data_IF_845606255200
#
_entry.id   IF_845606255200
#
_cell.length_a   1.000
_cell.length_b   1.000
_cell.length_c   1.000
_cell.angle_alpha   90.00
_cell.angle_beta   90.00
_cell.angle_gamma   90.00
#
_symmetry.space_group_name_H-M   'P 1'
#
loop_
_entity.id
_entity.type
_entity.pdbx_description
1 polymer ?
2 non-polymer ?
3 non-polymer ?
4 water ?
#
# COMPACT_ATOMS: atom_id res chain seq x y z
N UNK A 2 -2.60 -14.79 38.52
CA UNK A 2 -2.28 -13.38 38.19
C UNK A 2 -2.23 -13.08 36.70
N UNK A 3 -3.15 -12.22 36.22
CA UNK A 3 -3.17 -11.78 34.82
C UNK A 3 -1.88 -11.07 34.43
N UNK A 4 -1.16 -10.49 35.41
CA UNK A 4 0.12 -9.82 35.14
C UNK A 4 1.10 -10.72 34.39
N UNK A 5 1.07 -12.03 34.62
CA UNK A 5 1.97 -12.93 33.91
C UNK A 5 1.72 -12.90 32.41
N UNK A 6 0.47 -12.73 32.01
CA UNK A 6 0.11 -12.81 30.59
C UNK A 6 0.03 -11.45 29.91
N UNK A 7 0.08 -10.36 30.68
CA UNK A 7 0.05 -9.02 30.16
C UNK A 7 1.41 -8.36 30.35
N UNK A 8 1.61 -7.24 29.65
CA UNK A 8 2.87 -6.54 29.69
C UNK A 8 2.63 -5.08 29.32
N UNK A 9 3.62 -4.25 29.64
CA UNK A 9 3.66 -2.87 29.19
C UNK A 9 4.50 -2.85 27.92
N UNK A 10 3.94 -2.37 26.83
CA UNK A 10 4.60 -2.43 25.54
C UNK A 10 5.14 -1.04 25.21
N UNK A 11 6.43 -0.97 24.90
CA UNK A 11 7.11 0.25 24.54
C UNK A 11 7.80 0.03 23.20
N UNK A 12 8.13 1.10 22.48
CA UNK A 12 8.84 0.93 21.21
C UNK A 12 10.22 0.32 21.46
N UNK A 13 10.59 -0.64 20.63
CA UNK A 13 11.95 -1.19 20.62
C UNK A 13 12.45 -1.09 19.19
N UNK A 14 13.42 -0.23 18.96
CA UNK A 14 13.91 0.03 17.61
C UNK A 14 15.24 -0.71 17.42
N UNK A 15 15.25 -1.62 16.45
CA UNK A 15 16.41 -2.43 16.08
C UNK A 15 16.66 -2.31 14.59
N UNK A 16 17.81 -1.74 14.21
CA UNK A 16 18.23 -1.73 12.83
C UNK A 16 17.24 -1.06 11.91
N UNK A 17 16.83 0.15 12.30
CA UNK A 17 15.88 1.03 11.62
C UNK A 17 14.47 0.44 11.57
N UNK A 18 14.19 -0.59 12.34
CA UNK A 18 12.91 -1.29 12.37
C UNK A 18 12.35 -1.16 13.79
N UNK A 19 11.06 -0.84 13.92
CA UNK A 19 10.40 -0.98 15.21
C UNK A 19 9.87 -2.41 15.31
N UNK A 20 10.32 -3.15 16.33
CA UNK A 20 10.03 -4.57 16.44
C UNK A 20 8.91 -4.85 17.43
N UNK A 21 8.29 -3.81 17.98
CA UNK A 21 7.09 -3.96 18.82
C UNK A 21 5.97 -3.14 18.21
N UNK A 22 4.77 -3.39 18.71
CA UNK A 22 3.59 -2.67 18.29
C UNK A 22 2.60 -2.70 19.44
N UNK A 23 1.85 -1.61 19.60
CA UNK A 23 0.94 -1.50 20.73
C UNK A 23 -0.49 -1.72 20.26
N UNK A 24 -1.20 -2.73 20.79
CA UNK A 24 -2.56 -3.03 20.26
C UNK A 24 -3.56 -1.92 20.46
N UNK A 25 -3.55 -1.26 21.62
CA UNK A 25 -4.50 -0.17 21.87
C UNK A 25 -4.24 1.00 20.95
N UNK A 26 -2.96 1.38 20.78
CA UNK A 26 -2.64 2.47 19.87
C UNK A 26 -2.95 2.15 18.42
N UNK A 27 -2.72 0.90 18.01
CA UNK A 27 -3.06 0.52 16.64
C UNK A 27 -4.56 0.61 16.42
N UNK A 28 -5.35 0.15 17.41
CA UNK A 28 -6.79 0.31 17.34
C UNK A 28 -7.19 1.78 17.25
N UNK A 29 -6.57 2.63 18.06
CA UNK A 29 -6.91 4.05 18.04
C UNK A 29 -6.49 4.67 16.71
N UNK A 30 -5.38 4.21 16.15
CA UNK A 30 -4.93 4.75 14.87
C UNK A 30 -5.89 4.35 13.76
N UNK A 31 -6.41 3.12 13.80
CA UNK A 31 -7.45 2.71 12.84
C UNK A 31 -8.72 3.53 13.05
N UNK A 32 -9.10 3.77 14.31
CA UNK A 32 -10.32 4.51 14.57
C UNK A 32 -10.18 5.94 14.07
N UNK A 33 -8.98 6.51 14.20
CA UNK A 33 -8.72 7.85 13.68
C UNK A 33 -8.91 7.90 12.16
N UNK A 34 -8.46 6.87 11.45
CA UNK A 34 -8.68 6.83 10.01
C UNK A 34 -10.15 6.64 9.68
N UNK A 35 -10.83 5.77 10.42
CA UNK A 35 -12.27 5.62 10.23
C UNK A 35 -12.96 6.95 10.45
N UNK A 36 -12.62 7.66 11.53
CA UNK A 36 -13.29 8.91 11.86
C UNK A 36 -12.99 10.00 10.84
N UNK A 37 -11.79 10.02 10.28
CA UNK A 37 -11.55 10.93 9.16
C UNK A 37 -12.54 10.68 8.04
N UNK A 38 -12.71 9.42 7.64
CA UNK A 38 -13.57 9.08 6.51
C UNK A 38 -15.02 9.44 6.80
N UNK A 39 -15.52 9.05 7.97
CA UNK A 39 -16.91 9.37 8.28
C UNK A 39 -17.12 10.86 8.42
N UNK A 40 -16.12 11.58 8.95
CA UNK A 40 -16.22 13.03 9.04
C UNK A 40 -16.28 13.66 7.65
N UNK A 41 -15.47 13.16 6.71
CA UNK A 41 -15.51 13.70 5.36
C UNK A 41 -16.82 13.39 4.66
N UNK A 42 -17.42 12.24 4.97
CA UNK A 42 -18.71 11.89 4.41
C UNK A 42 -18.63 10.68 3.50
N UNK A 43 -19.78 10.09 3.18
CA UNK A 43 -19.80 8.91 2.31
C UNK A 43 -19.35 9.23 0.88
N UNK A 44 -19.01 8.17 0.15
CA UNK A 44 -18.65 8.22 -1.26
C UNK A 44 -19.70 7.42 -2.04
N UNK A 45 -20.36 8.08 -2.98
CA UNK A 45 -21.41 7.45 -3.75
C UNK A 45 -20.87 6.64 -4.92
N UNK A 46 -21.61 5.61 -5.31
CA UNK A 46 -21.33 4.80 -6.49
C UNK A 46 -19.97 4.08 -6.41
N UNK A 47 -19.53 3.78 -5.20
CA UNK A 47 -18.38 2.95 -4.99
C UNK A 47 -18.71 1.48 -5.01
N UNK A 48 -17.68 0.64 -4.94
CA UNK A 48 -17.89 -0.80 -4.96
C UNK A 48 -18.47 -1.25 -3.62
N UNK A 49 -19.17 -2.36 -3.65
CA UNK A 49 -19.79 -2.88 -2.43
C UNK A 49 -19.21 -4.21 -1.97
N UNK A 50 -18.42 -4.86 -2.81
CA UNK A 50 -17.73 -6.10 -2.48
C UNK A 50 -16.28 -5.95 -2.94
N UNK A 51 -15.36 -5.75 -1.99
CA UNK A 51 -14.00 -5.31 -2.28
C UNK A 51 -13.00 -6.30 -1.72
N UNK A 52 -12.06 -6.73 -2.55
CA UNK A 52 -10.89 -7.50 -2.15
C UNK A 52 -9.68 -6.59 -2.13
N UNK A 53 -9.01 -6.51 -0.98
CA UNK A 53 -7.78 -5.74 -0.80
C UNK A 53 -6.64 -6.70 -0.54
N UNK A 54 -5.67 -6.71 -1.45
CA UNK A 54 -4.46 -7.51 -1.35
C UNK A 54 -3.38 -6.63 -0.76
N UNK A 55 -3.02 -6.86 0.51
CA UNK A 55 -2.15 -5.99 1.27
C UNK A 55 -2.96 -5.05 2.16
N UNK A 56 -3.83 -5.59 2.99
CA UNK A 56 -4.91 -4.81 3.61
C UNK A 56 -4.64 -4.38 5.03
N UNK A 57 -3.48 -4.68 5.59
CA UNK A 57 -3.26 -4.59 7.02
C UNK A 57 -2.56 -3.31 7.47
N UNK A 58 -1.80 -2.65 6.60
CA UNK A 58 -1.11 -1.43 6.99
C UNK A 58 -1.09 -0.50 5.79
N UNK A 59 -0.73 0.75 6.05
CA UNK A 59 -0.41 1.71 5.00
C UNK A 59 -1.55 1.92 4.04
N UNK A 60 -1.20 1.97 2.75
CA UNK A 60 -2.17 2.37 1.75
C UNK A 60 -3.25 1.31 1.53
N UNK A 61 -2.93 0.03 1.70
CA UNK A 61 -3.95 -1.01 1.58
C UNK A 61 -4.96 -0.96 2.71
N UNK A 62 -4.48 -0.74 3.93
CA UNK A 62 -5.38 -0.50 5.04
C UNK A 62 -6.26 0.71 4.77
N UNK A 63 -5.66 1.80 4.29
CA UNK A 63 -6.47 3.00 3.99
C UNK A 63 -7.55 2.69 2.95
N UNK A 64 -7.22 1.92 1.92
CA UNK A 64 -8.23 1.52 0.94
C UNK A 64 -9.32 0.67 1.59
N UNK A 65 -8.94 -0.25 2.45
CA UNK A 65 -9.95 -1.05 3.12
C UNK A 65 -10.87 -0.16 3.94
N UNK A 66 -10.32 0.80 4.68
CA UNK A 66 -11.16 1.68 5.49
C UNK A 66 -12.02 2.55 4.60
N UNK A 67 -11.43 3.11 3.54
CA UNK A 67 -12.20 3.95 2.63
C UNK A 67 -13.35 3.16 2.00
N UNK A 68 -13.07 1.95 1.51
CA UNK A 68 -14.13 1.17 0.87
C UNK A 68 -15.24 0.86 1.85
N UNK A 69 -14.87 0.41 3.06
CA UNK A 69 -15.87 -0.04 4.02
C UNK A 69 -16.65 1.11 4.61
N UNK A 70 -15.94 2.09 5.17
CA UNK A 70 -16.57 3.18 5.92
C UNK A 70 -16.88 4.38 5.05
N UNK A 71 -16.29 4.47 3.86
CA UNK A 71 -16.66 5.49 2.90
C UNK A 71 -17.73 4.98 1.94
N UNK A 72 -17.52 3.81 1.34
CA UNK A 72 -18.42 3.31 0.32
C UNK A 72 -19.42 2.29 0.84
N UNK A 73 -19.30 1.86 2.10
CA UNK A 73 -20.21 0.90 2.67
C UNK A 73 -19.95 -0.52 2.20
N UNK A 74 -18.72 -0.83 1.82
CA UNK A 74 -18.40 -2.10 1.19
C UNK A 74 -18.11 -3.21 2.21
N UNK A 75 -18.60 -4.41 1.89
CA UNK A 75 -18.04 -5.62 2.49
C UNK A 75 -16.63 -5.81 1.97
N UNK A 76 -15.67 -6.09 2.87
CA UNK A 76 -14.27 -6.18 2.46
C UNK A 76 -13.66 -7.50 2.88
N UNK A 77 -12.98 -8.13 1.93
CA UNK A 77 -12.12 -9.27 2.16
C UNK A 77 -10.68 -8.78 2.04
N UNK A 78 -9.88 -8.98 3.08
CA UNK A 78 -8.49 -8.51 3.11
C UNK A 78 -7.51 -9.67 3.12
N UNK A 79 -6.40 -9.47 2.43
CA UNK A 79 -5.30 -10.42 2.40
C UNK A 79 -4.06 -9.69 2.89
N UNK A 80 -3.30 -10.32 3.78
CA UNK A 80 -2.11 -9.72 4.32
C UNK A 80 -1.21 -10.82 4.88
N UNK A 81 -0.05 -10.41 5.39
CA UNK A 81 0.94 -11.33 5.92
C UNK A 81 1.50 -10.71 7.21
N UNK A 82 0.97 -11.12 8.36
CA UNK A 82 1.26 -10.45 9.62
C UNK A 82 1.49 -11.50 10.70
N UNK A 83 2.12 -11.08 11.80
CA UNK A 83 2.43 -12.00 12.91
C UNK A 83 1.46 -11.77 14.07
N UNK A 84 0.67 -12.76 14.49
CA UNK A 84 -0.16 -12.58 15.68
C UNK A 84 0.70 -12.36 16.91
N UNK A 85 0.07 -11.80 17.93
CA UNK A 85 0.73 -11.65 19.20
C UNK A 85 0.74 -12.93 20.01
N UNK A 86 1.60 -12.94 20.99
CA UNK A 86 1.58 -13.98 22.01
C UNK A 86 2.20 -13.41 23.27
N UNK A 87 2.08 -14.17 24.36
CA UNK A 87 2.58 -13.70 25.65
C UNK A 87 4.03 -13.26 25.53
N UNK A 88 4.32 -12.07 26.03
CA UNK A 88 5.66 -11.52 25.97
C UNK A 88 6.15 -11.04 24.62
N UNK A 89 5.39 -11.24 23.54
CA UNK A 89 5.85 -10.95 22.17
C UNK A 89 4.76 -10.26 21.37
N UNK A 90 4.73 -8.93 21.38
CA UNK A 90 3.75 -8.21 20.57
C UNK A 90 3.77 -8.69 19.12
N UNK A 91 2.59 -8.83 18.53
CA UNK A 91 2.48 -9.11 17.12
C UNK A 91 2.81 -7.86 16.30
N UNK A 92 2.66 -7.96 14.99
CA UNK A 92 2.99 -6.82 14.13
C UNK A 92 1.84 -5.81 14.13
N UNK A 93 2.18 -4.57 13.77
CA UNK A 93 1.16 -3.53 13.76
C UNK A 93 0.00 -3.94 12.83
N UNK A 94 0.31 -4.58 11.70
CA UNK A 94 -0.74 -4.98 10.78
C UNK A 94 -1.73 -5.96 11.37
N UNK A 95 -1.26 -6.83 12.26
CA UNK A 95 -2.15 -7.75 12.94
C UNK A 95 -3.12 -6.99 13.83
N UNK A 96 -2.61 -6.05 14.64
CA UNK A 96 -3.48 -5.28 15.53
C UNK A 96 -4.38 -4.32 14.75
N UNK A 97 -3.88 -3.74 13.65
CA UNK A 97 -4.72 -2.91 12.80
C UNK A 97 -5.90 -3.71 12.28
N UNK A 98 -5.66 -4.95 11.86
CA UNK A 98 -6.72 -5.77 11.28
C UNK A 98 -7.69 -6.25 12.34
N UNK A 99 -7.20 -6.54 13.56
CA UNK A 99 -8.11 -6.80 14.66
C UNK A 99 -9.06 -5.63 14.89
N UNK A 100 -8.53 -4.41 14.94
CA UNK A 100 -9.40 -3.24 15.13
C UNK A 100 -10.34 -3.06 13.95
N UNK A 101 -9.86 -3.33 12.74
CA UNK A 101 -10.73 -3.18 11.59
C UNK A 101 -11.93 -4.12 11.70
N UNK A 102 -11.67 -5.40 12.01
CA UNK A 102 -12.77 -6.34 12.20
C UNK A 102 -13.73 -5.87 13.30
N UNK A 103 -13.17 -5.35 14.39
CA UNK A 103 -14.00 -4.89 15.49
C UNK A 103 -14.92 -3.76 15.04
N UNK A 104 -14.35 -2.75 14.37
CA UNK A 104 -15.16 -1.60 13.98
C UNK A 104 -16.09 -1.93 12.81
N UNK A 105 -15.67 -2.84 11.93
CA UNK A 105 -16.54 -3.21 10.81
C UNK A 105 -17.82 -3.85 11.34
N UNK A 106 -17.68 -4.76 12.29
CA UNK A 106 -18.84 -5.45 12.83
C UNK A 106 -19.76 -4.48 13.55
N UNK A 107 -19.18 -3.53 14.28
CA UNK A 107 -20.00 -2.54 14.98
C UNK A 107 -20.95 -1.84 14.01
N UNK A 108 -20.50 -1.61 12.77
CA UNK A 108 -21.31 -0.95 11.76
C UNK A 108 -22.03 -1.94 10.85
N UNK A 109 -22.14 -3.20 11.28
CA UNK A 109 -22.83 -4.20 10.48
C UNK A 109 -22.22 -4.41 9.11
N UNK A 110 -20.90 -4.29 8.98
CA UNK A 110 -20.21 -4.56 7.73
C UNK A 110 -19.43 -5.88 7.83
N UNK A 111 -19.50 -6.67 6.76
CA UNK A 111 -18.69 -7.87 6.63
C UNK A 111 -17.21 -7.55 6.62
N UNK A 112 -16.44 -8.29 7.41
CA UNK A 112 -14.97 -8.18 7.39
C UNK A 112 -14.41 -9.57 7.63
N UNK A 113 -13.75 -10.12 6.61
CA UNK A 113 -13.03 -11.37 6.72
C UNK A 113 -11.63 -11.12 6.17
N UNK A 114 -10.65 -11.82 6.74
CA UNK A 114 -9.27 -11.62 6.37
C UNK A 114 -8.56 -12.95 6.22
N UNK A 115 -7.54 -12.94 5.39
CA UNK A 115 -6.73 -14.12 5.10
C UNK A 115 -5.27 -13.75 5.32
N UNK A 116 -4.57 -14.54 6.14
CA UNK A 116 -3.20 -14.26 6.57
C UNK A 116 -2.30 -15.31 5.92
N UNK A 117 -1.42 -14.88 5.03
CA UNK A 117 -0.58 -15.81 4.30
C UNK A 117 0.03 -15.14 3.09
N UNK A 118 0.83 -15.91 2.37
CA UNK A 118 1.62 -15.37 1.25
C UNK A 118 0.70 -15.15 0.04
N UNK A 119 0.41 -13.87 -0.25
CA UNK A 119 -0.47 -13.54 -1.37
C UNK A 119 0.15 -13.90 -2.73
N UNK A 120 1.46 -14.12 -2.78
CA UNK A 120 2.09 -14.56 -4.02
C UNK A 120 1.84 -16.02 -4.34
N UNK A 121 1.34 -16.80 -3.37
CA UNK A 121 1.14 -18.25 -3.54
C UNK A 121 -0.21 -18.52 -4.18
N UNK A 122 -0.29 -19.63 -4.92
CA UNK A 122 -1.56 -20.09 -5.46
C UNK A 122 -2.49 -20.54 -4.35
N UNK A 123 -1.96 -21.13 -3.27
CA UNK A 123 -2.81 -21.57 -2.18
C UNK A 123 -3.63 -20.43 -1.60
N UNK A 124 -2.99 -19.27 -1.38
CA UNK A 124 -3.71 -18.14 -0.82
C UNK A 124 -4.72 -17.60 -1.82
N UNK A 125 -4.38 -17.59 -3.11
CA UNK A 125 -5.37 -17.17 -4.09
C UNK A 125 -6.62 -18.06 -4.05
N UNK A 126 -6.43 -19.37 -3.84
CA UNK A 126 -7.55 -20.30 -3.83
C UNK A 126 -8.39 -20.13 -2.56
N UNK A 127 -7.73 -19.94 -1.42
CA UNK A 127 -8.47 -19.62 -0.19
C UNK A 127 -9.28 -18.35 -0.37
N UNK A 128 -8.74 -17.37 -1.08
CA UNK A 128 -9.45 -16.12 -1.30
C UNK A 128 -10.67 -16.34 -2.19
N UNK A 129 -10.48 -17.07 -3.28
CA UNK A 129 -11.60 -17.45 -4.14
C UNK A 129 -12.67 -18.18 -3.32
N UNK A 130 -12.24 -19.12 -2.46
CA UNK A 130 -13.19 -19.87 -1.64
C UNK A 130 -14.03 -18.94 -0.78
N UNK A 131 -13.37 -17.98 -0.13
CA UNK A 131 -14.08 -17.01 0.69
C UNK A 131 -15.10 -16.21 -0.12
N UNK A 132 -14.71 -15.71 -1.30
CA UNK A 132 -15.63 -14.91 -2.10
C UNK A 132 -16.86 -15.73 -2.47
N UNK A 133 -16.63 -16.97 -2.94
CA UNK A 133 -17.75 -17.84 -3.32
C UNK A 133 -18.69 -18.08 -2.16
N UNK A 134 -18.14 -18.36 -0.99
CA UNK A 134 -18.95 -18.69 0.17
C UNK A 134 -19.78 -17.51 0.64
N UNK A 135 -19.21 -16.30 0.59
CA UNK A 135 -19.70 -15.15 1.35
C UNK A 135 -20.25 -14.03 0.48
N UNK A 136 -19.56 -13.70 -0.60
CA UNK A 136 -19.89 -12.52 -1.40
C UNK A 136 -20.42 -12.84 -2.79
N UNK A 137 -20.13 -14.02 -3.33
CA UNK A 137 -20.50 -14.37 -4.69
C UNK A 137 -19.42 -13.90 -5.65
N UNK A 138 -19.30 -12.59 -5.77
CA UNK A 138 -18.26 -11.97 -6.58
C UNK A 138 -17.83 -10.69 -5.88
N UNK A 139 -16.71 -10.14 -6.34
CA UNK A 139 -16.24 -8.85 -5.86
C UNK A 139 -16.24 -7.86 -7.02
N UNK A 140 -16.52 -6.60 -6.67
CA UNK A 140 -16.63 -5.49 -7.60
C UNK A 140 -15.30 -4.83 -7.85
N UNK A 141 -14.38 -4.93 -6.92
CA UNK A 141 -13.17 -4.14 -6.94
C UNK A 141 -12.05 -4.94 -6.32
N UNK A 142 -10.85 -4.83 -6.90
CA UNK A 142 -9.65 -5.47 -6.38
C UNK A 142 -8.59 -4.40 -6.22
N UNK A 143 -8.15 -4.19 -4.98
CA UNK A 143 -7.03 -3.30 -4.68
C UNK A 143 -5.78 -4.15 -4.54
N UNK A 144 -4.75 -3.82 -5.32
CA UNK A 144 -3.46 -4.48 -5.23
C UNK A 144 -2.46 -3.53 -4.58
N UNK A 145 -2.07 -3.88 -3.35
CA UNK A 145 -1.33 -2.97 -2.48
C UNK A 145 -0.33 -3.74 -1.64
N UNK A 146 0.43 -4.62 -2.29
CA UNK A 146 1.47 -5.40 -1.64
C UNK A 146 2.77 -4.62 -1.65
N UNK A 147 3.51 -4.70 -0.56
CA UNK A 147 4.89 -4.23 -0.55
C UNK A 147 5.71 -5.29 0.17
N UNK A 148 6.68 -5.87 -0.54
CA UNK A 148 7.54 -6.90 0.03
C UNK A 148 8.91 -6.77 -0.59
N UNK A 149 9.98 -7.07 0.16
CA UNK A 149 11.31 -7.18 -0.45
C UNK A 149 11.55 -8.48 -1.20
N UNK A 150 10.66 -9.47 -1.09
CA UNK A 150 10.92 -10.79 -1.65
C UNK A 150 9.63 -11.40 -2.16
N UNK A 151 9.76 -12.29 -3.16
CA UNK A 151 8.64 -13.04 -3.71
C UNK A 151 9.12 -14.45 -4.02
N UNK A 152 8.45 -15.45 -3.46
CA UNK A 152 8.67 -16.84 -3.85
C UNK A 152 7.77 -17.12 -5.05
N UNK A 153 8.38 -17.44 -6.18
CA UNK A 153 7.59 -17.69 -7.38
C UNK A 153 6.63 -18.86 -7.13
N UNK A 154 5.35 -18.74 -7.48
CA UNK A 154 4.38 -19.80 -7.13
C UNK A 154 4.57 -21.08 -7.91
N UNK A 155 5.23 -21.05 -9.07
CA UNK A 155 5.43 -22.23 -9.89
C UNK A 155 6.79 -22.86 -9.70
N UNK A 156 7.86 -22.05 -9.67
CA UNK A 156 9.23 -22.55 -9.65
C UNK A 156 9.83 -22.65 -8.25
N UNK A 157 9.27 -21.94 -7.28
CA UNK A 157 9.87 -21.88 -5.96
C UNK A 157 11.04 -20.94 -5.85
N UNK A 158 11.48 -20.34 -6.95
CA UNK A 158 12.61 -19.43 -6.89
C UNK A 158 12.27 -18.25 -5.99
N UNK A 159 13.21 -17.90 -5.11
CA UNK A 159 13.04 -16.74 -4.24
C UNK A 159 13.68 -15.53 -4.93
N UNK A 160 12.85 -14.55 -5.25
CA UNK A 160 13.31 -13.32 -5.86
C UNK A 160 13.43 -12.24 -4.80
N UNK A 161 14.52 -11.49 -4.84
CA UNK A 161 14.74 -10.37 -3.92
C UNK A 161 14.83 -9.10 -4.74
N UNK A 162 14.06 -8.10 -4.34
CA UNK A 162 14.11 -6.83 -5.04
C UNK A 162 15.34 -6.07 -4.59
N UNK A 163 15.81 -5.19 -5.46
CA UNK A 163 16.97 -4.35 -5.17
C UNK A 163 16.57 -2.89 -5.36
N UNK A 164 17.23 -2.02 -4.59
CA UNK A 164 17.01 -0.58 -4.62
C UNK A 164 18.30 0.07 -5.11
N UNK A 165 18.47 0.13 -6.42
CA UNK A 165 19.73 0.54 -7.01
C UNK A 165 19.46 1.29 -8.30
N UNK A 166 20.38 2.16 -8.72
CA UNK A 166 20.22 2.80 -10.03
C UNK A 166 20.52 1.82 -11.13
N UNK A 167 20.34 2.25 -12.38
CA UNK A 167 20.75 1.48 -13.56
C UNK A 167 21.75 2.32 -14.32
N UNK A 168 22.81 1.67 -14.80
CA UNK A 168 23.82 2.35 -15.58
C UNK A 168 25.01 2.77 -14.76
N UNK A 169 24.94 3.95 -14.17
CA UNK A 169 26.01 4.49 -13.34
C UNK A 169 25.66 4.38 -11.87
N UNK A 170 26.70 4.33 -11.03
CA UNK A 170 26.53 4.49 -9.59
C UNK A 170 26.06 5.90 -9.28
N UNK A 171 25.34 6.07 -8.17
CA UNK A 171 24.82 7.37 -7.77
C UNK A 171 25.09 7.63 -6.29
N UNK A 172 25.37 8.88 -5.96
CA UNK A 172 25.48 9.34 -4.57
C UNK A 172 24.13 9.86 -4.08
N UNK A 173 23.59 9.21 -3.05
CA UNK A 173 22.28 9.53 -2.51
C UNK A 173 22.41 10.02 -1.08
N UNK A 174 21.97 11.25 -0.84
CA UNK A 174 21.93 11.82 0.49
C UNK A 174 20.77 11.22 1.28
N UNK A 175 20.95 11.11 2.59
CA UNK A 175 19.92 10.48 3.40
C UNK A 175 20.07 10.88 4.84
N UNK A 176 19.19 10.33 5.67
CA UNK A 176 19.16 10.62 7.09
C UNK A 176 19.16 9.30 7.84
N UNK A 177 20.19 9.09 8.65
CA UNK A 177 20.31 7.93 9.54
C UNK A 177 19.49 8.22 10.78
N UNK A 178 18.34 7.56 10.92
CA UNK A 178 17.45 7.88 12.02
C UNK A 178 17.91 7.32 13.36
N UNK A 179 18.89 6.41 13.38
CA UNK A 179 19.43 5.93 14.65
C UNK A 179 20.42 6.93 15.22
N UNK A 180 21.41 7.33 14.41
CA UNK A 180 22.43 8.30 14.79
C UNK A 180 21.96 9.73 14.61
N UNK A 181 20.87 9.96 13.88
CA UNK A 181 20.41 11.32 13.60
C UNK A 181 21.53 12.14 13.00
N UNK A 182 22.15 11.61 11.94
CA UNK A 182 23.10 12.37 11.14
C UNK A 182 22.68 12.32 9.68
N UNK A 183 22.93 13.42 8.97
CA UNK A 183 22.85 13.43 7.52
C UNK A 183 24.05 12.66 6.97
N UNK A 184 23.79 11.80 5.99
CA UNK A 184 24.77 10.82 5.56
C UNK A 184 24.53 10.49 4.09
N UNK A 185 25.54 10.71 3.26
CA UNK A 185 25.50 10.31 1.86
C UNK A 185 26.12 8.92 1.71
N UNK A 186 25.60 8.16 0.75
CA UNK A 186 26.19 6.87 0.43
C UNK A 186 26.03 6.61 -1.07
N UNK A 187 26.92 5.81 -1.62
CA UNK A 187 27.01 5.53 -3.05
C UNK A 187 26.38 4.18 -3.31
N UNK A 188 25.33 4.16 -4.13
CA UNK A 188 24.72 2.91 -4.56
C UNK A 188 25.31 2.45 -5.87
N UNK A 189 25.73 1.19 -5.91
CA UNK A 189 26.24 0.64 -7.14
C UNK A 189 25.11 0.31 -8.10
N UNK A 190 25.40 0.26 -9.40
CA UNK A 190 24.36 -0.05 -10.37
C UNK A 190 23.93 -1.50 -10.27
N UNK A 191 22.69 -1.75 -10.70
CA UNK A 191 22.09 -3.05 -10.56
C UNK A 191 22.52 -3.97 -11.70
N UNK A 192 22.86 -5.21 -11.35
CA UNK A 192 23.04 -6.24 -12.37
C UNK A 192 21.71 -6.52 -13.05
N UNK A 193 21.78 -7.21 -14.20
CA UNK A 193 20.55 -7.60 -14.87
C UNK A 193 19.75 -8.56 -14.01
N UNK A 194 20.44 -9.40 -13.24
CA UNK A 194 19.74 -10.30 -12.33
C UNK A 194 18.96 -9.51 -11.28
N UNK A 195 19.57 -8.46 -10.74
CA UNK A 195 18.87 -7.61 -9.78
C UNK A 195 17.67 -6.93 -10.43
N UNK A 196 17.84 -6.45 -11.66
CA UNK A 196 16.72 -5.83 -12.37
C UNK A 196 15.59 -6.83 -12.54
N UNK A 197 15.91 -8.00 -13.09
CA UNK A 197 14.88 -9.01 -13.34
C UNK A 197 14.23 -9.46 -12.03
N UNK A 198 15.01 -9.59 -10.96
CA UNK A 198 14.45 -9.97 -9.67
C UNK A 198 13.53 -8.89 -9.14
N UNK A 199 13.88 -7.62 -9.33
CA UNK A 199 13.05 -6.54 -8.83
C UNK A 199 11.74 -6.44 -9.61
N UNK A 200 11.80 -6.64 -10.93
CA UNK A 200 10.57 -6.70 -11.70
C UNK A 200 9.70 -7.86 -11.22
N UNK A 201 10.32 -9.01 -10.93
CA UNK A 201 9.56 -10.16 -10.46
C UNK A 201 8.87 -9.89 -9.13
N UNK A 202 9.49 -9.09 -8.26
CA UNK A 202 8.91 -8.83 -6.94
C UNK A 202 7.90 -7.70 -7.01
N UNK A 203 8.28 -6.58 -7.61
CA UNK A 203 7.51 -5.35 -7.57
C UNK A 203 6.79 -5.03 -8.87
N UNK A 204 6.97 -5.85 -9.91
CA UNK A 204 6.25 -5.67 -11.16
C UNK A 204 4.81 -6.11 -11.10
N UNK A 205 4.19 -6.29 -12.26
CA UNK A 205 2.77 -6.55 -12.33
C UNK A 205 2.35 -7.99 -12.51
N UNK A 206 3.28 -8.94 -12.50
CA UNK A 206 2.91 -10.32 -12.81
C UNK A 206 1.90 -10.87 -11.80
N UNK A 207 2.22 -10.76 -10.51
CA UNK A 207 1.34 -11.36 -9.51
C UNK A 207 -0.03 -10.72 -9.51
N UNK A 208 -0.07 -9.39 -9.69
CA UNK A 208 -1.33 -8.70 -9.91
C UNK A 208 -2.12 -9.38 -11.03
N UNK A 209 -1.46 -9.63 -12.16
CA UNK A 209 -2.13 -10.30 -13.27
C UNK A 209 -2.60 -11.69 -12.89
N UNK A 210 -1.76 -12.45 -12.20
CA UNK A 210 -2.14 -13.79 -11.75
C UNK A 210 -3.39 -13.74 -10.88
N UNK A 211 -3.47 -12.75 -9.99
CA UNK A 211 -4.66 -12.59 -9.16
C UNK A 211 -5.90 -12.44 -10.03
N UNK A 212 -5.88 -11.49 -10.97
CA UNK A 212 -7.06 -11.27 -11.80
C UNK A 212 -7.36 -12.50 -12.64
N UNK A 213 -6.31 -13.18 -13.12
CA UNK A 213 -6.52 -14.37 -13.95
C UNK A 213 -7.06 -15.54 -13.14
N UNK A 214 -6.68 -15.65 -11.86
CA UNK A 214 -7.26 -16.67 -11.01
C UNK A 214 -8.70 -16.34 -10.65
N UNK A 215 -9.01 -15.06 -10.46
CA UNK A 215 -10.35 -14.64 -10.06
C UNK A 215 -11.33 -14.73 -11.23
N UNK A 216 -10.96 -14.17 -12.39
CA UNK A 216 -11.85 -14.23 -13.55
C UNK A 216 -12.18 -15.67 -13.92
N UNK A 217 -11.20 -16.56 -13.82
CA UNK A 217 -11.44 -17.96 -14.15
C UNK A 217 -12.51 -18.57 -13.25
N UNK A 218 -12.60 -18.15 -12.00
CA UNK A 218 -13.53 -18.73 -11.04
C UNK A 218 -14.87 -17.99 -10.96
N UNK A 219 -15.06 -16.93 -11.74
CA UNK A 219 -16.36 -16.28 -11.81
C UNK A 219 -16.68 -15.37 -10.64
N UNK A 220 -15.67 -14.86 -9.94
CA UNK A 220 -15.90 -14.08 -8.73
C UNK A 220 -15.57 -12.60 -8.94
N UNK A 221 -15.61 -12.12 -10.19
CA UNK A 221 -15.44 -10.71 -10.49
C UNK A 221 -16.72 -10.20 -11.15
N UNK A 222 -17.30 -9.16 -10.55
CA UNK A 222 -18.60 -8.68 -11.00
C UNK A 222 -18.48 -7.95 -12.34
N UNK A 223 -19.63 -7.86 -13.02
CA UNK A 223 -19.70 -7.03 -14.21
C UNK A 223 -19.36 -5.58 -13.85
N UNK A 224 -18.60 -4.93 -14.72
CA UNK A 224 -18.16 -3.58 -14.42
C UNK A 224 -17.06 -3.52 -13.38
N UNK A 225 -16.43 -4.65 -13.07
CA UNK A 225 -15.44 -4.69 -12.01
C UNK A 225 -14.28 -3.76 -12.31
N UNK A 226 -13.57 -3.39 -11.25
CA UNK A 226 -12.48 -2.44 -11.35
C UNK A 226 -11.32 -2.93 -10.49
N UNK A 227 -10.09 -2.71 -10.94
CA UNK A 227 -8.92 -3.08 -10.15
C UNK A 227 -7.85 -2.02 -10.34
N UNK A 228 -7.12 -1.73 -9.26
CA UNK A 228 -6.03 -0.78 -9.33
C UNK A 228 -4.90 -1.27 -8.44
N UNK A 229 -3.69 -0.98 -8.87
CA UNK A 229 -2.46 -1.22 -8.13
C UNK A 229 -1.81 0.10 -7.79
N UNK A 230 -1.33 0.21 -6.57
CA UNK A 230 -0.73 1.43 -6.08
C UNK A 230 0.76 1.46 -6.38
N UNK A 231 1.28 2.64 -6.69
CA UNK A 231 2.72 2.79 -6.87
C UNK A 231 3.11 4.25 -6.63
N UNK A 232 4.41 4.47 -6.65
CA UNK A 232 5.02 5.77 -6.47
C UNK A 232 5.91 6.08 -7.66
N UNK A 233 5.86 7.32 -8.12
CA UNK A 233 6.80 7.82 -9.10
C UNK A 233 7.68 8.95 -8.59
N UNK A 234 7.13 9.85 -7.77
CA UNK A 234 7.97 10.91 -7.23
C UNK A 234 8.55 11.81 -8.32
N UNK A 235 9.60 12.54 -7.93
CA UNK A 235 10.25 13.51 -8.81
C UNK A 235 11.77 13.31 -8.80
N UNK A 236 12.52 14.38 -9.08
CA UNK A 236 13.96 14.25 -9.35
C UNK A 236 14.74 13.69 -8.17
N UNK A 237 14.37 14.06 -6.94
CA UNK A 237 15.22 13.65 -5.82
C UNK A 237 15.37 12.14 -5.76
N UNK A 238 14.31 11.40 -6.06
CA UNK A 238 14.33 9.95 -5.96
C UNK A 238 14.40 9.26 -7.32
N UNK A 239 14.57 10.03 -8.40
CA UNK A 239 14.30 9.51 -9.74
C UNK A 239 15.33 8.47 -10.18
N UNK A 240 16.56 8.55 -9.67
CA UNK A 240 17.56 7.53 -10.00
C UNK A 240 17.09 6.14 -9.65
N UNK A 241 16.19 6.01 -8.68
CA UNK A 241 15.66 4.72 -8.25
C UNK A 241 14.28 4.44 -8.84
N UNK A 242 13.33 5.36 -8.72
CA UNK A 242 11.94 5.09 -9.06
C UNK A 242 11.57 5.45 -10.50
N UNK A 243 12.39 6.22 -11.21
CA UNK A 243 12.21 6.40 -12.65
C UNK A 243 13.13 5.47 -13.44
N UNK A 244 14.44 5.62 -13.25
CA UNK A 244 15.44 4.98 -14.09
C UNK A 244 16.07 3.76 -13.45
N UNK A 245 15.82 3.53 -12.16
CA UNK A 245 16.46 2.46 -11.43
C UNK A 245 15.70 1.15 -11.47
N UNK A 246 16.21 0.17 -10.72
CA UNK A 246 15.62 -1.16 -10.68
C UNK A 246 14.13 -1.08 -10.40
N UNK A 247 13.73 -0.22 -9.47
CA UNK A 247 12.31 -0.10 -9.16
C UNK A 247 11.58 0.54 -10.33
N UNK A 248 12.21 1.49 -11.01
CA UNK A 248 11.61 2.04 -12.22
C UNK A 248 11.32 0.97 -13.25
N UNK A 249 12.21 -0.01 -13.38
CA UNK A 249 11.94 -1.11 -14.30
C UNK A 249 10.67 -1.85 -13.87
N UNK A 250 10.48 -2.02 -12.57
CA UNK A 250 9.27 -2.68 -12.08
C UNK A 250 8.04 -1.85 -12.41
N UNK A 251 8.12 -0.53 -12.24
CA UNK A 251 6.98 0.31 -12.58
C UNK A 251 6.72 0.31 -14.08
N UNK A 252 7.76 0.15 -14.90
CA UNK A 252 7.53 -0.05 -16.33
C UNK A 252 6.78 -1.34 -16.58
N UNK A 253 7.15 -2.42 -15.90
CA UNK A 253 6.35 -3.64 -16.03
C UNK A 253 4.89 -3.38 -15.68
N UNK A 254 4.63 -2.40 -14.81
CA UNK A 254 3.29 -2.18 -14.28
C UNK A 254 2.41 -1.40 -15.25
N UNK A 255 2.96 -0.37 -15.91
CA UNK A 255 2.20 0.43 -16.88
C UNK A 255 1.78 -0.37 -18.10
N UNK A 256 2.39 -1.54 -18.30
CA UNK A 256 2.04 -2.46 -19.37
C UNK A 256 0.97 -3.45 -18.94
N UNK A 257 1.13 -4.03 -17.73
CA UNK A 257 0.18 -5.04 -17.27
C UNK A 257 -1.22 -4.45 -17.11
N UNK A 258 -1.32 -3.18 -16.73
CA UNK A 258 -2.64 -2.61 -16.51
C UNK A 258 -3.44 -2.56 -17.82
N UNK A 259 -2.74 -2.48 -18.96
CA UNK A 259 -3.44 -2.44 -20.23
C UNK A 259 -4.12 -3.78 -20.51
N UNK A 260 -3.39 -4.89 -20.35
CA UNK A 260 -4.00 -6.21 -20.50
C UNK A 260 -5.12 -6.41 -19.50
N UNK A 261 -4.98 -5.85 -18.30
CA UNK A 261 -6.03 -6.01 -17.29
C UNK A 261 -7.25 -5.18 -17.65
N UNK A 262 -7.03 -3.95 -18.14
CA UNK A 262 -8.15 -3.12 -18.57
C UNK A 262 -8.89 -3.76 -19.74
N UNK A 263 -8.15 -4.33 -20.69
CA UNK A 263 -8.79 -5.00 -21.82
C UNK A 263 -9.71 -6.10 -21.33
N UNK A 264 -9.31 -6.84 -20.29
CA UNK A 264 -10.14 -7.94 -19.83
C UNK A 264 -11.38 -7.44 -19.09
N UNK A 265 -11.25 -6.34 -18.35
CA UNK A 265 -12.40 -5.87 -17.57
C UNK A 265 -13.37 -5.03 -18.38
N UNK A 266 -12.86 -4.26 -19.34
CA UNK A 266 -13.75 -3.36 -20.09
C UNK A 266 -14.69 -4.13 -21.01
N UNK A 267 -14.31 -5.34 -21.44
CA UNK A 267 -15.26 -6.25 -22.09
C UNK A 267 -16.26 -6.85 -21.12
N UNK A 268 -15.96 -6.79 -19.82
CA UNK A 268 -16.75 -7.45 -18.78
C UNK A 268 -17.66 -6.43 -18.11
N UNK A 269 -18.65 -5.98 -18.86
CA UNK A 269 -19.58 -4.98 -18.36
C UNK A 269 -18.97 -3.61 -18.12
N UNK A 270 -17.96 -3.24 -18.89
CA UNK A 270 -17.38 -1.91 -18.77
C UNK A 270 -16.52 -1.73 -17.53
N UNK A 271 -15.95 -2.80 -17.00
CA UNK A 271 -14.98 -2.69 -15.93
C UNK A 271 -13.75 -1.90 -16.35
N UNK A 272 -12.91 -1.54 -15.37
CA UNK A 272 -11.78 -0.68 -15.67
C UNK A 272 -10.60 -1.04 -14.77
N UNK A 273 -9.40 -0.75 -15.24
CA UNK A 273 -8.19 -1.00 -14.47
C UNK A 273 -7.25 0.18 -14.61
N UNK A 274 -6.59 0.56 -13.50
CA UNK A 274 -5.69 1.71 -13.47
C UNK A 274 -4.54 1.45 -12.51
N UNK A 275 -3.32 1.83 -12.93
CA UNK A 275 -2.25 2.09 -11.98
C UNK A 275 -2.59 3.39 -11.29
N UNK A 276 -2.57 3.39 -9.96
CA UNK A 276 -2.83 4.60 -9.20
C UNK A 276 -1.53 5.04 -8.55
N UNK A 277 -1.16 6.32 -8.73
CA UNK A 277 0.10 6.86 -8.22
C UNK A 277 -0.19 7.74 -7.01
N UNK A 278 0.42 7.43 -5.88
CA UNK A 278 0.13 8.08 -4.61
C UNK A 278 1.37 8.80 -4.12
N UNK A 279 1.20 9.66 -3.12
CA UNK A 279 2.31 10.43 -2.58
C UNK A 279 3.15 9.61 -1.60
N UNK A 280 4.37 10.08 -1.38
CA UNK A 280 5.27 9.47 -0.41
C UNK A 280 4.71 9.69 0.99
N UNK A 281 4.67 8.62 1.79
CA UNK A 281 4.29 8.69 3.20
C UNK A 281 5.32 7.92 4.03
N UNK A 282 5.29 8.14 5.35
CA UNK A 282 6.07 7.28 6.25
C UNK A 282 5.42 5.90 6.26
N UNK A 283 6.24 4.88 6.05
CA UNK A 283 5.78 3.50 6.12
C UNK A 283 6.80 2.74 6.94
N UNK A 284 6.51 1.49 7.27
CA UNK A 284 7.38 0.84 8.24
C UNK A 284 8.77 0.57 7.67
N UNK A 285 8.91 0.52 6.35
CA UNK A 285 10.22 0.38 5.72
C UNK A 285 10.97 1.71 5.55
N UNK A 286 10.40 2.86 5.91
CA UNK A 286 10.97 4.14 5.49
C UNK A 286 12.35 4.37 6.08
N UNK A 287 12.55 4.02 7.36
CA UNK A 287 13.81 4.38 8.01
C UNK A 287 14.98 3.58 7.47
N UNK A 288 14.71 2.44 6.83
CA UNK A 288 15.79 1.59 6.35
C UNK A 288 16.30 2.03 4.98
N UNK A 289 15.62 2.95 4.31
CA UNK A 289 16.10 3.55 3.06
C UNK A 289 16.48 5.00 3.33
N UNK A 290 17.76 5.29 3.59
CA UNK A 290 18.10 6.58 4.23
C UNK A 290 17.62 7.81 3.49
N UNK A 291 17.43 7.77 2.18
CA UNK A 291 16.97 8.98 1.51
C UNK A 291 15.54 9.32 1.88
N UNK A 292 14.71 8.32 2.22
CA UNK A 292 13.31 8.63 2.46
C UNK A 292 13.08 9.43 3.74
N UNK A 293 13.68 9.09 4.89
CA UNK A 293 13.47 9.98 6.05
C UNK A 293 13.86 11.43 5.77
N UNK A 294 14.90 11.67 5.00
CA UNK A 294 15.27 13.05 4.69
C UNK A 294 14.25 13.70 3.76
N UNK A 295 13.89 13.00 2.68
CA UNK A 295 12.89 13.53 1.76
C UNK A 295 11.57 13.78 2.47
N UNK A 296 11.07 12.79 3.23
CA UNK A 296 9.82 12.98 3.95
C UNK A 296 9.90 14.14 4.94
N UNK A 297 10.99 14.25 5.70
CA UNK A 297 11.07 15.33 6.68
C UNK A 297 10.99 16.69 6.00
N UNK A 298 11.63 16.84 4.84
CA UNK A 298 11.55 18.08 4.08
C UNK A 298 10.17 18.28 3.45
N UNK A 299 9.66 17.24 2.78
CA UNK A 299 8.37 17.34 2.14
C UNK A 299 7.28 17.69 3.13
N UNK A 300 7.28 17.03 4.29
CA UNK A 300 6.29 17.33 5.34
C UNK A 300 6.33 18.81 5.71
N UNK A 301 7.51 19.36 5.97
CA UNK A 301 7.58 20.76 6.36
C UNK A 301 7.02 21.65 5.26
N UNK A 302 7.45 21.42 4.02
CA UNK A 302 7.03 22.30 2.93
C UNK A 302 5.53 22.18 2.70
N UNK A 303 5.01 20.96 2.69
CA UNK A 303 3.58 20.80 2.41
C UNK A 303 2.73 21.30 3.56
N UNK A 304 3.21 21.15 4.79
CA UNK A 304 2.50 21.74 5.92
C UNK A 304 2.41 23.26 5.79
N UNK A 305 3.46 23.90 5.26
CA UNK A 305 3.39 25.35 5.04
C UNK A 305 2.38 25.74 3.96
N UNK A 306 2.04 24.82 3.06
CA UNK A 306 1.06 25.06 2.02
C UNK A 306 -0.33 24.62 2.41
N UNK A 307 -0.46 23.92 3.53
CA UNK A 307 -1.76 23.38 3.92
C UNK A 307 -2.12 22.10 3.21
N UNK A 308 -1.14 21.39 2.62
CA UNK A 308 -1.42 20.24 1.77
C UNK A 308 -0.84 18.93 2.31
N UNK A 309 -0.23 18.93 3.50
CA UNK A 309 0.27 17.70 4.09
C UNK A 309 -0.87 16.72 4.35
N UNK A 310 -0.66 15.46 3.96
CA UNK A 310 -1.65 14.39 4.07
C UNK A 310 -0.92 13.10 4.38
N UNK A 311 -1.67 12.12 4.88
CA UNK A 311 -1.18 10.75 4.99
C UNK A 311 -1.98 9.75 4.17
N UNK A 312 -1.98 8.46 4.58
CA UNK A 312 -2.56 7.43 3.73
C UNK A 312 -4.05 7.61 3.55
N UNK A 313 -4.78 7.81 4.65
CA UNK A 313 -6.24 7.80 4.55
C UNK A 313 -6.73 9.01 3.75
N UNK A 314 -6.11 10.17 3.95
CA UNK A 314 -6.49 11.35 3.16
C UNK A 314 -6.26 11.11 1.68
N UNK A 315 -5.12 10.50 1.34
CA UNK A 315 -4.78 10.22 -0.04
C UNK A 315 -5.78 9.28 -0.67
N UNK A 316 -6.07 8.17 0.00
CA UNK A 316 -6.87 7.13 -0.61
C UNK A 316 -8.34 7.52 -0.64
N UNK A 317 -8.81 8.27 0.34
CA UNK A 317 -10.17 8.76 0.30
C UNK A 317 -10.39 9.60 -0.94
N UNK A 318 -9.41 10.46 -1.27
CA UNK A 318 -9.52 11.29 -2.47
C UNK A 318 -9.45 10.43 -3.72
N UNK A 319 -8.55 9.46 -3.75
CA UNK A 319 -8.48 8.57 -4.90
C UNK A 319 -9.85 7.96 -5.17
N UNK A 320 -10.47 7.37 -4.15
CA UNK A 320 -11.81 6.82 -4.30
C UNK A 320 -12.81 7.88 -4.75
N UNK A 321 -12.85 9.01 -4.03
CA UNK A 321 -13.92 9.97 -4.27
C UNK A 321 -13.74 10.64 -5.63
N UNK A 322 -12.51 11.06 -5.92
CA UNK A 322 -12.23 11.85 -7.12
C UNK A 322 -12.06 10.98 -8.36
N UNK A 323 -11.38 9.84 -8.24
CA UNK A 323 -10.93 9.13 -9.43
C UNK A 323 -11.55 7.76 -9.61
N UNK A 324 -11.56 6.92 -8.57
CA UNK A 324 -12.09 5.56 -8.74
C UNK A 324 -13.61 5.57 -8.82
N UNK A 325 -14.29 6.51 -8.16
CA UNK A 325 -15.75 6.51 -8.10
C UNK A 325 -16.38 7.77 -8.64
N UNK A 326 -15.62 8.86 -8.83
CA UNK A 326 -16.18 10.14 -9.19
C UNK A 326 -15.96 10.49 -10.65
N UNK A 327 -16.30 11.75 -10.98
CA UNK A 327 -16.23 12.27 -12.34
C UNK A 327 -15.13 13.30 -12.56
N UNK A 328 -14.23 13.51 -11.59
CA UNK A 328 -13.10 14.44 -11.75
C UNK A 328 -11.77 13.72 -11.57
N UNK A 329 -11.45 12.76 -12.44
CA UNK A 329 -10.23 11.99 -12.25
C UNK A 329 -9.01 12.74 -12.74
N UNK A 330 -7.87 12.21 -12.34
CA UNK A 330 -6.54 12.66 -12.74
C UNK A 330 -5.91 11.54 -13.56
N UNK A 331 -6.17 11.55 -14.87
CA UNK A 331 -5.50 10.62 -15.77
C UNK A 331 -4.20 11.25 -16.26
N UNK A 332 -3.12 10.47 -16.25
CA UNK A 332 -1.89 10.95 -16.87
C UNK A 332 -1.76 10.33 -18.27
N UNK A 333 -0.64 10.62 -18.93
CA UNK A 333 -0.54 10.35 -20.36
C UNK A 333 -0.49 8.85 -20.67
N UNK A 334 0.01 8.03 -19.74
CA UNK A 334 -0.07 6.59 -19.92
C UNK A 334 -1.43 6.05 -19.55
N UNK A 335 -2.30 6.87 -18.95
CA UNK A 335 -3.58 6.39 -18.48
C UNK A 335 -3.52 5.89 -17.04
N UNK A 336 -2.74 6.56 -16.21
CA UNK A 336 -2.63 6.29 -14.78
C UNK A 336 -3.47 7.29 -13.98
N UNK A 337 -4.07 6.81 -12.89
CA UNK A 337 -4.73 7.70 -11.95
C UNK A 337 -3.68 8.31 -11.03
N UNK A 338 -3.81 9.60 -10.76
CA UNK A 338 -2.84 10.33 -9.97
C UNK A 338 -3.49 10.93 -8.74
N UNK A 339 -2.89 10.67 -7.60
CA UNK A 339 -3.28 11.31 -6.35
C UNK A 339 -2.13 12.09 -5.76
N UNK A 340 -0.98 12.11 -6.43
CA UNK A 340 0.24 12.67 -5.89
C UNK A 340 0.48 14.10 -6.36
N UNK A 341 -0.53 14.75 -6.95
CA UNK A 341 -0.29 16.03 -7.61
C UNK A 341 0.13 17.13 -6.63
N UNK A 342 -0.28 17.04 -5.36
CA UNK A 342 0.13 18.08 -4.41
C UNK A 342 1.60 17.91 -4.00
N UNK A 343 2.09 16.67 -3.94
CA UNK A 343 3.52 16.44 -3.71
C UNK A 343 4.35 16.95 -4.88
N UNK A 344 3.84 16.80 -6.09
CA UNK A 344 4.57 17.18 -7.30
C UNK A 344 4.34 18.63 -7.71
N UNK A 345 3.62 19.41 -6.91
CA UNK A 345 3.52 20.85 -7.15
C UNK A 345 4.90 21.43 -7.49
N UNK A 346 5.06 22.16 -8.60
CA UNK A 346 6.41 22.66 -8.93
C UNK A 346 7.08 23.43 -7.80
N UNK A 347 6.33 24.26 -7.06
CA UNK A 347 6.96 25.10 -6.05
C UNK A 347 7.34 24.28 -4.82
N UNK A 348 6.51 23.31 -4.45
CA UNK A 348 6.89 22.39 -3.38
C UNK A 348 8.19 21.69 -3.75
N UNK A 349 8.25 21.14 -4.96
CA UNK A 349 9.44 20.39 -5.35
C UNK A 349 10.65 21.29 -5.43
N UNK A 350 10.47 22.50 -5.95
CA UNK A 350 11.59 23.44 -5.97
C UNK A 350 12.08 23.73 -4.56
N UNK A 351 11.15 23.90 -3.61
CA UNK A 351 11.55 24.21 -2.24
C UNK A 351 12.24 23.03 -1.58
N UNK A 352 11.68 21.84 -1.74
CA UNK A 352 12.33 20.64 -1.20
C UNK A 352 13.73 20.49 -1.79
N UNK A 353 13.84 20.65 -3.10
CA UNK A 353 15.12 20.49 -3.74
C UNK A 353 16.10 21.59 -3.31
N UNK A 354 15.61 22.80 -3.05
CA UNK A 354 16.48 23.86 -2.53
C UNK A 354 16.96 23.51 -1.13
N UNK A 355 16.05 23.04 -0.27
CA UNK A 355 16.43 22.64 1.09
C UNK A 355 17.31 21.39 1.09
N UNK A 356 17.06 20.46 0.15
CA UNK A 356 17.85 19.23 0.08
C UNK A 356 19.34 19.52 0.12
N UNK A 357 19.76 20.65 -0.42
CA UNK A 357 21.17 20.99 -0.54
C UNK A 357 21.68 21.84 0.60
N UNK A 358 20.78 22.31 1.48
CA UNK A 358 21.15 23.13 2.63
C UNK A 358 21.14 22.36 3.93
N UNK A 359 20.43 21.24 4.00
CA UNK A 359 20.26 20.56 5.28
C UNK A 359 21.60 19.96 5.71
N UNK A 360 21.97 20.21 6.97
CA UNK A 360 23.14 19.62 7.59
C UNK A 360 22.77 19.08 8.96
N UNK A 361 23.72 18.35 9.57
CA UNK A 361 23.49 17.71 10.87
C UNK A 361 23.02 18.71 11.91
N UNK A 362 23.36 19.98 11.77
CA UNK A 362 23.09 20.98 12.80
C UNK A 362 21.78 21.73 12.61
N UNK A 363 21.33 21.92 11.37
CA UNK A 363 20.07 22.61 11.11
C UNK A 363 18.92 21.66 10.77
N UNK A 364 19.08 20.35 10.99
CA UNK A 364 18.02 19.39 10.65
C UNK A 364 16.68 19.87 11.19
N UNK A 365 16.63 20.24 12.47
CA UNK A 365 15.39 20.64 13.09
C UNK A 365 14.93 22.04 12.70
N UNK A 366 15.80 22.84 12.11
CA UNK A 366 15.42 24.17 11.64
C UNK A 366 14.92 24.14 10.20
N UNK A 367 15.45 23.25 9.38
CA UNK A 367 15.11 23.17 7.97
C UNK A 367 14.09 22.09 7.63
N UNK A 368 13.84 21.12 8.52
CA UNK A 368 12.99 19.98 8.20
C UNK A 368 11.96 19.73 9.30
N UNK A 369 10.97 18.90 8.98
CA UNK A 369 10.00 18.42 9.96
C UNK A 369 10.40 17.00 10.40
N UNK A 370 11.68 16.84 10.74
CA UNK A 370 12.12 15.56 11.27
C UNK A 370 11.32 15.20 12.51
N UNK A 371 10.86 16.19 13.28
CA UNK A 371 9.99 15.91 14.42
C UNK A 371 8.76 15.16 13.95
N UNK A 372 8.12 15.67 12.89
CA UNK A 372 6.92 15.04 12.38
C UNK A 372 7.19 13.67 11.79
N UNK A 373 8.32 13.49 11.10
CA UNK A 373 8.69 12.17 10.61
C UNK A 373 8.74 11.16 11.74
N UNK A 374 9.47 11.50 12.81
CA UNK A 374 9.62 10.57 13.93
C UNK A 374 8.27 10.25 14.56
N UNK A 375 7.42 11.25 14.73
CA UNK A 375 6.11 11.02 15.33
C UNK A 375 5.25 10.11 14.45
N UNK A 376 5.20 10.40 13.14
CA UNK A 376 4.39 9.57 12.26
C UNK A 376 4.97 8.15 12.15
N UNK A 377 6.29 8.00 12.32
CA UNK A 377 6.86 6.66 12.26
C UNK A 377 6.41 5.82 13.46
N UNK A 378 6.55 6.39 14.66
CA UNK A 378 6.06 5.70 15.85
C UNK A 378 4.56 5.43 15.78
N UNK A 379 3.79 6.38 15.25
CA UNK A 379 2.33 6.21 15.14
C UNK A 379 1.97 4.94 14.38
N UNK A 380 2.78 4.57 13.37
CA UNK A 380 2.48 3.36 12.59
C UNK A 380 2.30 2.16 13.50
N UNK A 381 3.13 2.07 14.53
CA UNK A 381 3.18 0.90 15.41
C UNK A 381 2.31 1.09 16.64
N UNK A 382 1.51 2.15 16.69
CA UNK A 382 0.59 2.39 17.80
C UNK A 382 1.14 3.20 18.94
N UNK A 383 2.29 3.85 18.76
CA UNK A 383 2.92 4.64 19.82
C UNK A 383 2.67 6.12 19.58
N UNK A 384 2.53 6.87 20.68
CA UNK A 384 2.27 8.30 20.63
C UNK A 384 0.86 8.71 20.26
N UNK A 385 -0.15 7.86 20.45
CA UNK A 385 -1.51 8.13 20.01
C UNK A 385 -2.30 8.76 21.15
N UNK A 386 -2.99 9.86 20.83
CA UNK A 386 -3.83 10.53 21.82
C UNK A 386 -4.84 9.55 22.43
N UNK A 387 -5.10 9.73 23.71
CA UNK A 387 -6.12 8.95 24.40
C UNK A 387 -5.65 7.61 24.90
N UNK A 388 -4.46 7.17 24.52
CA UNK A 388 -3.95 5.87 24.90
C UNK A 388 -3.15 6.00 26.19
N UNK A 389 -3.43 5.12 27.16
CA UNK A 389 -2.68 5.07 28.42
C UNK A 389 -1.54 4.08 28.24
N UNK A 390 -0.33 4.59 27.98
CA UNK A 390 0.80 3.70 27.73
C UNK A 390 1.38 3.09 29.00
N UNK A 391 0.90 3.48 30.18
CA UNK A 391 1.32 2.85 31.41
C UNK A 391 0.52 1.59 31.74
N UNK A 392 -0.58 1.32 31.04
CA UNK A 392 -1.45 0.20 31.39
C UNK A 392 -0.98 -1.10 30.74
N UNK A 393 -1.04 -2.19 31.51
CA UNK A 393 -0.80 -3.52 30.99
C UNK A 393 -1.77 -3.84 29.86
N UNK A 394 -1.30 -4.56 28.85
CA UNK A 394 -2.18 -5.11 27.82
C UNK A 394 -1.77 -6.55 27.53
N UNK A 395 -2.74 -7.32 27.04
CA UNK A 395 -2.46 -8.69 26.62
C UNK A 395 -2.06 -8.66 25.15
N UNK A 396 -0.83 -8.99 24.78
CA UNK A 396 -0.44 -8.85 23.37
C UNK A 396 -1.17 -9.82 22.46
N UNK A 397 -1.84 -10.86 23.00
CA UNK A 397 -2.50 -11.88 22.19
C UNK A 397 -3.93 -11.44 21.90
N UNK A 398 -4.04 -10.50 20.97
CA UNK A 398 -5.29 -10.00 20.44
C UNK A 398 -5.72 -10.92 19.30
N UNK A 399 -6.93 -11.45 19.40
CA UNK A 399 -7.47 -12.42 18.44
C UNK A 399 -8.35 -11.73 17.41
N UNK A 400 -8.50 -12.38 16.25
CA UNK A 400 -9.27 -11.83 15.14
C UNK A 400 -10.32 -12.84 14.70
N UNK A 401 -11.61 -12.56 14.84
CA UNK A 401 -12.64 -13.44 14.26
C UNK A 401 -12.62 -13.38 12.74
N UNK A 402 -13.04 -14.47 12.13
CA UNK A 402 -13.04 -14.63 10.66
C UNK A 402 -11.68 -14.25 10.08
N UNK A 403 -10.65 -14.81 10.69
CA UNK A 403 -9.29 -14.73 10.21
C UNK A 403 -8.91 -16.13 9.71
N UNK A 404 -8.72 -16.27 8.41
CA UNK A 404 -8.30 -17.53 7.82
C UNK A 404 -6.79 -17.55 7.77
N UNK A 405 -6.18 -18.55 8.41
CA UNK A 405 -4.73 -18.64 8.50
C UNK A 405 -4.22 -19.56 7.39
N UNK A 406 -3.33 -19.03 6.55
CA UNK A 406 -2.80 -19.79 5.44
C UNK A 406 -1.47 -20.44 5.74
X LIG B 1 3.06 -1.40 3.82
X LIG B 1 4.39 -1.94 4.21
X LIG B 1 2.33 -0.48 4.73
X LIG B 1 1.98 -2.55 3.59
X LIG B 1 2.30 -3.65 2.71
X LIG B 1 1.15 -4.63 2.73
X LIG B 1 1.52 -5.81 1.99
X LIG B 1 0.74 -5.12 4.12
X LIG B 1 -0.67 -5.33 4.15
X LIG B 1 1.51 -6.44 4.23
X LIG B 1 0.93 -7.36 5.14
X LIG B 1 1.32 -6.94 2.82
X LIG B 1 2.20 -8.01 2.41
X LIG B 1 3.56 -7.96 2.23
X LIG B 1 4.08 -9.08 1.78
X LIG B 1 2.98 -9.93 1.66
X LIG B 1 2.86 -11.26 1.20
X LIG B 1 3.89 -12.01 0.80
X LIG B 1 1.63 -11.80 1.18
X LIG B 1 0.59 -11.06 1.60
X LIG B 1 0.59 -9.81 2.07
X LIG B 1 1.84 -9.29 2.06
X LIG B 1 3.55 -0.67 2.53
X LIG B 1 3.02 0.60 1.66
X LIG B 1 4.25 1.50 1.62
X LIG B 1 1.75 1.13 2.19
X LIG B 1 2.87 0.15 0.15
X LIG B 1 1.57 -0.38 -0.22
X LIG B 1 1.43 -0.02 -1.68
X LIG B 1 1.47 1.43 -1.80
X LIG B 1 2.58 -0.55 -2.54
X LIG B 1 2.07 -0.96 -3.80
X LIG B 1 3.49 0.67 -2.66
X LIG B 1 4.30 0.65 -3.83
X LIG B 1 2.46 1.78 -2.74
X LIG B 1 2.99 3.13 -2.44
X LIG B 1 3.70 3.42 -1.25
X LIG B 1 4.18 4.65 -1.02
X LIG B 1 4.89 4.97 0.27
X LIG B 1 5.37 6.11 0.35
X LIG B 1 4.98 4.07 1.24
X LIG B 1 4.04 5.78 -1.97
X LIG B 1 3.17 5.41 -3.11
X LIG B 1 2.71 4.19 -3.32
X LIG B 1 2.58 -0.22 5.65
X LIG B 1 3.22 -4.10 3.11
X LIG B 1 2.51 -3.31 1.69
X LIG B 1 0.31 -4.21 2.19
X LIG B 1 0.98 -4.41 4.91
X LIG B 1 -0.87 -6.14 4.68
X LIG B 1 2.56 -6.24 4.47
X LIG B 1 1.32 -7.16 6.03
X LIG B 1 0.30 -7.28 2.65
X LIG B 1 4.18 -7.09 2.43
X LIG B 1 4.82 -11.61 0.82
X LIG B 1 3.76 -12.95 0.47
X LIG B 1 -0.37 -11.57 1.56
X LIG B 1 5.17 1.23 1.87
X LIG B 1 0.79 0.09 0.38
X LIG B 1 1.56 -1.46 -0.08
X LIG B 1 0.46 -0.37 -2.04
X LIG B 1 3.08 -1.38 -2.05
X LIG B 1 2.48 -1.84 -4.01
X LIG B 1 4.12 0.76 -1.77
X LIG B 1 5.24 0.52 -3.51
X LIG B 1 1.99 1.80 -3.72
X LIG B 1 3.84 2.60 -0.56
X LIG B 1 5.46 4.31 2.10
X LIG B 1 4.60 3.13 1.20
X LIG B 1 5.02 6.08 -2.35
X LIG B 1 3.66 6.67 -1.48
X LIG B 1 2.92 6.22 -3.80
X LIG B 1 2.09 3.94 -4.18
X LIG C 1 -1.84 11.92 17.56
X LIG C 1 -2.76 10.93 18.21
X LIG C 1 -0.83 12.82 18.76
X LIG C 1 -0.57 11.07 16.60
X LIG C 1 -1.45 13.43 19.37
X LIG C 1 -0.14 13.44 18.24
X LIG C 1 -0.30 12.14 19.36
X LIG C 1 -0.06 10.37 17.22
X LIG C 1 0.12 11.77 16.22
X LIG C 1 -1.02 10.54 15.79
X LIG D 1 8.64 4.87 -1.87
X LIG D 1 7.94 6.19 -1.67
X LIG D 1 9.38 4.34 -0.32
X LIG D 1 7.44 3.52 -2.05
X LIG D 1 9.80 3.38 -0.44
X LIG D 1 8.65 4.32 0.44
X LIG D 1 10.15 5.02 -0.04
X LIG D 1 6.80 3.51 -1.21
X LIG D 1 7.96 2.60 -2.11
X LIG D 1 6.87 3.66 -2.93
X LIG E 1 0.96 -18.04 24.40
X LIG E 1 2.11 -17.70 25.29
X LIG E 1 -0.33 -18.86 25.36
X LIG E 1 -0.06 -16.60 23.97
X LIG E 1 -1.18 -19.03 24.75
X LIG E 1 0.03 -19.79 25.72
X LIG E 1 -0.60 -18.25 26.18
X LIG E 1 -0.90 -16.92 23.42
X LIG E 1 -0.38 -16.12 24.86
X LIG E 1 0.52 -15.93 23.39
#
# INVERSE_FOLDING_TARGET
RGSHMLEMIIKPRVRGFICVTAHPTGCEANVKKQIDYVTTEGPIANGPKRVLVIGASTGYGLAARITAAFGCGADTLGVFFERPGEEGKPGTSGWYNSAAFHKFAAQKGLYAKSINGDAFSDEIKQLTIDAIKQDLGQVDQVIYSLASPRRTHPKTGEVFNSALKPIGNAVNLRGLDTDKEVIKESVLQPATQSEIDSTVAVMGGEDWQMWIDALLDAGVLAEGAQTTAFTYLGEKITHDIYWNGSIGAAKKDLDQKVLAIRESLAAHGGGDARVSVLKAVVCQASSAIPMMPLYLSLLFKVMKEKGTHEGCIEQVYSLYKDSLCGDSPHMDQEGRLRADYKELDPEVQNQVQQLWDQVTNDNIYQLTDFVGYKSEFLNLFGFGIDGVDYDADVNPDVKIPNLIQG
NAI PA O1A O2A O5B C5B C4B O4B C3B O3B C2B O2B C1B N9A C8A N7A C5A C6A N6A N1A C2A N3A C4A O3 PN O1N O2N O5D C5D C4D O4D C3D O3D C2D O2D C1D N1N C2N C3N C7N O7N N7N C4N C5N C6N HOA2 H51A H52A H4B H3B HO3A H2B HO2A H1B H8A H61A H62A H2A HO1N H51N H52N H4D H3D HO3N H2D HO2N H1D H2N H71N H72N H4N H42N H5N H6N
DMS S O C1 C2 H11 H12 H13 H21 H22 H23
DMS S O C1 C2 H11 H12 H13 H21 H22 H23
DMS S O C1 C2 H11 H12 H13 H21 H22 H23
#
